data_IF_142323064139
#
_entry.id   IF_142323064139
#
_cell.length_a   1.000
_cell.length_b   1.000
_cell.length_c   1.000
_cell.angle_alpha   90.00
_cell.angle_beta   90.00
_cell.angle_gamma   90.00
#
_symmetry.space_group_name_H-M   'P 1'
#
loop_
_entity.id
_entity.type
_entity.pdbx_description
1 polymer ?
#
# COMPACT_ATOMS: atom_id res chain seq x y z
N UNK A 1 -17.15 9.18 -28.99
CA UNK A 1 -16.78 7.87 -28.09
C UNK A 1 -15.61 8.19 -27.28
N UNK A 2 -15.06 9.30 -27.81
CA UNK A 2 -13.46 8.67 -27.11
C UNK A 2 -12.87 9.65 -26.06
N UNK A 3 -13.66 11.67 -26.51
CA UNK A 3 -13.59 12.44 -25.37
C UNK A 3 -14.37 12.12 -24.41
N UNK A 4 -15.36 11.36 -24.54
CA UNK A 4 -16.53 10.95 -23.60
C UNK A 4 -15.96 9.95 -21.92
N UNK A 5 -14.87 9.81 -23.01
CA UNK A 5 -14.64 7.82 -22.02
C UNK A 5 -12.86 8.98 -21.28
N UNK A 6 -11.84 10.00 -22.00
CA UNK A 6 -11.16 10.52 -21.37
C UNK A 6 -11.70 11.55 -20.36
N UNK A 7 -13.09 12.25 -20.54
CA UNK A 7 -13.66 12.87 -19.47
C UNK A 7 -13.45 12.27 -18.19
N UNK A 8 -13.94 11.27 -18.44
CA UNK A 8 -15.13 10.13 -17.40
C UNK A 8 -13.59 9.60 -16.21
N UNK A 9 -12.31 9.57 -16.86
CA UNK A 9 -11.25 8.97 -16.26
C UNK A 9 -10.59 10.24 -15.15
N UNK A 10 -10.84 11.50 -16.40
CA UNK A 10 -10.20 12.48 -15.54
C UNK A 10 -11.41 12.90 -14.22
N UNK A 11 -12.14 12.88 -14.30
CA UNK A 11 -12.96 13.28 -13.02
C UNK A 11 -12.91 12.08 -12.44
N UNK A 12 -12.39 10.63 -12.45
CA UNK A 12 -12.53 9.62 -11.07
C UNK A 12 -11.23 9.83 -10.88
N UNK A 13 -9.66 10.45 -11.77
CA UNK A 13 -8.99 10.83 -10.92
C UNK A 13 -8.79 11.57 -9.66
N UNK A 14 -9.39 12.77 -10.61
CA UNK A 14 -9.58 13.66 -9.68
C UNK A 14 -10.78 13.79 -7.82
N UNK A 15 -11.77 12.96 -8.54
CA UNK A 15 -11.99 12.15 -7.31
C UNK A 15 -11.10 11.53 -6.39
N UNK A 16 -10.16 10.36 -6.92
CA UNK A 16 -9.64 9.76 -5.89
C UNK A 16 -8.46 10.64 -5.29
N UNK A 17 -8.07 11.67 -5.94
CA UNK A 17 -6.61 12.86 -5.48
C UNK A 17 -7.62 13.40 -4.30
N UNK A 18 -8.58 13.70 -4.77
CA UNK A 18 -9.35 14.07 -3.38
C UNK A 18 -9.29 13.45 -1.93
N UNK A 19 -9.98 12.43 -2.34
CA UNK A 19 -9.93 10.98 -1.52
C UNK A 19 -8.42 10.87 -0.49
N UNK A 20 -7.51 10.65 -1.37
CA UNK A 20 -6.32 10.32 -0.88
C UNK A 20 -5.97 11.56 -0.10
N UNK A 21 -5.85 12.49 -0.55
CA UNK A 21 -5.69 14.10 0.18
C UNK A 21 -6.34 14.40 1.58
N UNK A 22 -7.82 13.73 1.40
CA UNK A 22 -8.82 14.25 2.88
C UNK A 22 -8.04 12.78 3.63
N UNK A 23 -8.52 11.45 3.28
CA UNK A 23 -8.37 10.59 4.12
C UNK A 23 -7.13 9.92 4.74
N UNK A 24 -5.93 10.22 3.60
CA UNK A 24 -4.78 10.08 4.15
C UNK A 24 -4.22 11.47 5.03
N UNK A 25 -4.05 12.15 4.11
CA UNK A 25 -3.23 13.61 4.39
C UNK A 25 -3.50 14.55 5.60
N UNK A 26 -4.87 14.60 5.85
CA UNK A 26 -6.05 14.50 6.77
C UNK A 26 -5.79 14.04 8.15
N UNK A 27 -4.90 13.03 7.92
CA UNK A 27 -4.66 12.68 9.08
C UNK A 27 -3.13 12.67 10.34
N UNK A 28 -3.12 12.89 11.42
CA UNK A 28 -1.82 12.62 12.24
C UNK A 28 -0.49 12.47 11.36
N UNK A 29 0.63 13.33 11.35
CA UNK A 29 2.04 13.19 10.48
C UNK A 29 2.45 11.38 10.82
N UNK A 30 2.43 10.85 11.82
CA UNK A 30 2.87 9.38 11.73
C UNK A 30 2.16 8.55 11.50
N UNK A 31 0.34 8.65 11.17
CA UNK A 31 -0.59 8.07 10.95
C UNK A 31 -0.68 8.37 9.21
N UNK A 32 -0.27 9.50 8.28
CA UNK A 32 -0.26 9.71 7.48
C UNK A 32 1.26 8.79 6.43
N UNK A 33 2.00 8.91 7.29
CA UNK A 33 3.74 7.93 6.80
C UNK A 33 2.91 7.05 7.08
N UNK A 34 2.58 6.10 7.81
CA UNK A 34 1.83 4.62 8.19
C UNK A 34 1.07 4.62 6.81
N UNK A 35 0.30 5.04 6.56
CA UNK A 35 -0.84 4.79 5.58
C UNK A 35 0.17 4.49 4.00
N UNK A 36 0.91 6.07 3.88
CA UNK A 36 1.68 5.75 2.39
C UNK A 36 2.10 4.84 2.63
N UNK A 37 2.86 4.49 3.57
CA UNK A 37 3.65 2.96 3.80
C UNK A 37 3.01 1.96 3.31
N UNK A 38 2.05 1.72 3.67
CA UNK A 38 1.04 0.42 3.64
C UNK A 38 0.43 0.80 1.87
N UNK A 39 -0.12 1.62 1.19
CA UNK A 39 -0.46 1.78 0.01
C UNK A 39 0.84 2.09 -0.74
N UNK A 40 1.61 2.04 -0.24
CA UNK A 40 2.97 1.71 -1.37
C UNK A 40 3.32 0.63 -1.49
N UNK A 41 3.16 -0.45 -0.83
CA UNK A 41 3.83 -1.70 -0.69
C UNK A 41 2.51 -2.42 -1.51
N UNK A 42 1.41 -1.77 -1.18
CA UNK A 42 0.37 -2.89 -1.76
C UNK A 42 -0.17 -2.27 -2.78
N UNK A 43 0.59 -1.24 -3.42
CA UNK A 43 -0.05 -0.72 -5.10
C UNK A 43 1.32 -1.28 -5.16
N UNK A 44 2.77 -1.21 -5.36
CA UNK A 44 4.35 -1.51 -5.68
C UNK A 44 4.05 -3.71 -6.27
N UNK A 45 2.79 -4.39 -5.10
CA UNK A 45 3.12 -5.74 -5.20
C UNK A 45 2.97 -6.08 -6.40
N UNK A 46 3.50 -7.15 -7.16
CA UNK A 46 3.36 -7.54 -8.15
C UNK A 46 1.91 -8.38 -8.43
N UNK A 47 1.22 -8.60 -7.06
CA UNK A 47 0.21 -9.34 -7.14
C UNK A 47 -0.51 -9.34 -5.87
N UNK A 48 -1.67 -9.43 -5.46
CA UNK A 48 -1.95 -9.21 -3.94
C UNK A 48 -1.31 -10.22 -3.42
N UNK A 49 -1.34 -9.25 -1.76
CA UNK A 49 -0.69 -9.76 -0.74
C UNK A 49 -1.11 -10.80 -0.01
N UNK A 50 -0.83 -11.60 0.81
CA UNK A 50 -1.43 -12.06 2.37
C UNK A 50 -1.67 -10.91 3.46
N UNK A 51 -2.64 -10.86 4.05
CA UNK A 51 -1.84 -9.53 4.96
C UNK A 51 -0.86 -10.55 5.87
N UNK A 52 0.01 -11.52 6.33
CA UNK A 52 1.25 -11.74 6.62
C UNK A 52 2.23 -11.28 5.86
N UNK A 53 1.95 -11.28 4.85
CA UNK A 53 3.54 -10.86 3.49
C UNK A 53 3.37 -9.36 3.59
N UNK A 54 2.74 -8.39 3.40
CA UNK A 54 2.20 -7.05 3.70
C UNK A 54 2.77 -6.64 5.61
N UNK A 55 2.17 -7.75 6.08
CA UNK A 55 3.14 -7.24 8.01
C UNK A 55 4.41 -7.25 8.02
N UNK A 56 4.92 -8.48 7.12
CA UNK A 56 6.77 -9.02 6.85
C UNK A 56 6.89 -7.63 6.46
N UNK A 57 6.52 -6.84 5.23
CA UNK A 57 6.86 -6.25 4.46
C UNK A 57 7.22 -4.48 4.80
N UNK A 58 5.82 -4.64 6.35
CA UNK A 58 5.88 -3.43 6.96
C UNK A 58 7.27 -3.71 8.09
N UNK A 59 7.23 -4.81 8.18
CA UNK A 59 8.47 -4.41 9.69
C UNK A 59 9.78 -4.60 8.94
N UNK A 60 10.01 -5.32 7.52
CA UNK A 60 11.00 -5.05 7.16
C UNK A 60 11.64 -3.52 6.82
N UNK A 61 13.32 -3.69 7.41
CA UNK A 61 13.85 -2.38 7.18
C UNK A 61 14.80 -2.64 5.97
N UNK A 62 15.68 -1.70 5.42
CA UNK A 62 16.88 -1.80 4.42
C UNK A 62 18.18 -2.06 5.63
N UNK A 63 18.66 -3.09 5.04
CA UNK A 63 20.02 -3.44 5.85
C UNK A 63 19.57 -4.66 7.39
N UNK A 64 18.54 -4.58 7.54
CA UNK A 64 17.68 -5.52 8.59
C UNK A 64 18.41 -6.94 8.13
N UNK A 65 19.31 -7.80 9.33
CA UNK A 65 19.58 -9.13 9.55
C UNK A 65 19.10 -10.21 9.82
N UNK A 66 17.52 -9.65 10.57
CA UNK A 66 16.88 -10.41 11.64
C UNK A 66 15.44 -9.92 11.58
N UNK A 67 14.68 -11.24 11.46
CA UNK A 67 13.11 -10.21 11.79
C UNK A 67 12.87 -10.08 12.61
N UNK A 68 11.96 -8.95 12.90
CA UNK A 68 11.69 -8.07 14.43
C UNK A 68 10.33 -8.23 15.02
N UNK A 69 9.86 -9.00 15.31
CA UNK A 69 8.41 -9.57 15.81
C UNK A 69 7.45 -8.29 16.27
N UNK A 70 8.38 -7.63 16.50
CA UNK A 70 7.39 -6.02 17.61
C UNK A 70 7.53 -5.42 16.54
N UNK A 71 8.08 -4.94 15.60
CA UNK A 71 7.63 -4.46 14.52
C UNK A 71 6.36 -4.52 13.50
N UNK A 72 6.15 -5.91 13.21
CA UNK A 72 4.50 -6.20 13.16
C UNK A 72 3.32 -5.19 13.57
N UNK A 73 2.51 -4.86 12.63
CA UNK A 73 1.68 -4.18 12.31
C UNK A 73 0.38 -4.73 12.25
N UNK A 74 -0.50 -4.38 13.78
CA UNK A 74 -2.05 -5.30 13.19
C UNK A 74 -2.66 -5.01 12.27
N UNK A 75 -3.50 -5.97 11.92
CA UNK A 75 -4.68 -5.76 10.85
C UNK A 75 -5.54 -4.57 10.86
N UNK A 76 -6.03 -4.12 12.48
CA UNK A 76 -7.01 -3.03 12.53
C UNK A 76 -5.80 -1.83 12.77
N UNK A 77 -5.14 -1.63 12.92
CA UNK A 77 -3.73 -0.52 12.75
C UNK A 77 -4.04 -0.34 11.08
N UNK A 78 -3.49 -1.31 10.29
CA UNK A 78 -3.28 -1.45 8.53
C UNK A 78 -4.74 -0.49 8.15
N UNK A 79 -5.89 -1.45 8.49
CA UNK A 79 -7.40 -0.79 8.17
C UNK A 79 -7.48 0.87 8.59
N UNK A 80 -7.07 0.97 9.79
CA UNK A 80 -7.17 2.40 10.25
C UNK A 80 -6.72 3.05 9.70
N UNK A 81 -5.07 3.00 9.22
CA UNK A 81 -5.03 4.77 8.74
C UNK A 81 -4.90 4.46 7.42
N UNK A 82 -5.03 3.65 6.85
CA UNK A 82 -6.01 3.16 5.49
C UNK A 82 -7.26 4.00 4.95
N UNK A 83 -8.17 3.96 5.99
CA UNK A 83 -9.21 4.64 5.96
C UNK A 83 -10.66 4.08 4.95
N UNK A 84 -9.94 2.68 4.77
CA UNK A 84 -11.30 1.90 3.68
C UNK A 84 -10.43 1.95 2.19
N UNK A 85 -9.12 2.39 1.88
CA UNK A 85 -8.61 2.28 1.09
C UNK A 85 -7.67 1.04 0.40
N UNK A 86 -7.91 0.60 1.61
CA UNK A 86 -7.28 -1.15 1.59
C UNK A 86 -8.38 -1.93 2.32
N UNK A 87 -8.73 -3.17 1.74
CA UNK A 87 -9.53 -4.16 2.28
C UNK A 87 -8.57 -5.59 2.72
N UNK A 88 -9.21 -6.30 3.14
CA UNK A 88 -8.38 -7.73 4.20
C UNK A 88 -9.45 -8.66 3.82
N UNK A 89 -9.80 -9.44 3.02
CA UNK A 89 -10.39 -10.59 2.92
C UNK A 89 -10.77 -11.30 4.12
N UNK A 90 -12.02 -11.54 4.65
CA UNK A 90 -12.78 -12.32 6.19
C UNK A 90 -11.72 -14.19 5.43
N UNK A 91 -12.06 -14.86 4.88
CA UNK A 91 -11.50 -16.03 4.87
C UNK A 91 -10.17 -16.19 4.97
N UNK A 92 -9.98 -17.60 5.36
CA UNK A 92 -9.02 -17.95 5.63
C UNK A 92 -7.62 -17.47 4.84
N UNK A 93 -7.69 -17.49 3.46
CA UNK A 93 -7.15 -16.48 2.35
C UNK A 93 -5.97 -15.14 2.92
N UNK A 94 -7.30 -14.11 4.17
CA UNK A 94 -6.88 -13.21 4.43
C UNK A 94 -5.89 -12.23 3.24
N UNK A 95 -5.77 -12.11 2.20
CA UNK A 95 -5.30 -11.15 0.93
C UNK A 95 -6.07 -9.98 1.39
N UNK A 96 -5.14 -9.31 1.21
CA UNK A 96 -4.87 -7.45 0.85
C UNK A 96 -5.34 -7.08 -0.25
N UNK A 97 -6.22 -6.35 -0.67
CA UNK A 97 -6.74 -5.27 -1.66
C UNK A 97 -6.89 -4.15 -1.46
N UNK A 98 -6.47 -3.33 -2.89
CA UNK A 98 -7.32 -2.36 -2.52
C UNK A 98 -8.78 -2.07 -2.82
N UNK A 99 -9.59 -1.31 -1.87
CA UNK A 99 -10.65 -1.85 -2.09
C UNK A 99 -12.09 -1.31 -3.13
N UNK A 100 -11.14 -0.86 -4.51
CA UNK A 100 -11.89 -0.96 -5.65
C UNK A 100 -10.97 -1.18 -6.77
N UNK A 101 -10.87 -1.56 -8.29
CA UNK A 101 -10.39 -1.89 -9.13
C UNK A 101 -10.29 -0.52 -9.60
N UNK A 102 -10.85 0.64 -9.80
CA UNK A 102 -10.42 1.83 -10.11
C UNK A 102 -9.46 2.21 -9.36
N UNK A 103 -9.60 2.19 -8.04
CA UNK A 103 -8.66 2.46 -7.08
C UNK A 103 -7.48 2.44 -7.46
N UNK A 104 -7.43 0.82 -7.65
CA UNK A 104 -5.54 0.08 -8.22
C UNK A 104 -5.55 0.45 -9.56
N UNK A 105 -6.27 0.59 -10.30
CA UNK A 105 -5.93 1.65 -11.98
C UNK A 105 -5.45 3.20 -11.75
N UNK A 106 -5.60 3.39 -11.00
CA UNK A 106 -5.57 5.45 -10.40
C UNK A 106 -4.18 5.12 -9.87
N UNK A 107 -4.29 4.11 -8.81
CA UNK A 107 -2.50 4.15 -8.16
C UNK A 107 -1.71 3.63 -8.92
N UNK A 108 -1.88 3.45 -9.79
CA UNK A 108 -1.00 2.70 -10.93
C UNK A 108 -0.50 3.37 -11.95
N UNK A 109 -1.54 4.44 -12.51
CA UNK A 109 -1.08 5.38 -13.24
C UNK A 109 -0.51 6.24 -12.80
N UNK A 110 -1.16 6.89 -11.32
CA UNK A 110 0.00 7.96 -10.20
C UNK A 110 0.96 7.38 -9.12
N UNK A 111 1.35 6.32 -9.71
CA UNK A 111 2.24 5.77 -8.56
C UNK A 111 3.30 6.52 -8.42
N UNK A 112 4.21 6.71 -9.43
CA UNK A 112 5.06 8.00 -9.85
C UNK A 112 4.94 9.15 -8.72
N UNK A 113 3.85 9.73 -8.80
CA UNK A 113 3.32 11.02 -8.07
C UNK A 113 3.61 10.66 -6.58
N UNK A 114 2.23 9.24 -6.70
CA UNK A 114 2.17 8.95 -4.87
C UNK A 114 3.29 8.53 -4.15
N UNK A 115 4.27 7.49 -4.86
CA UNK A 115 5.35 6.74 -4.53
C UNK A 115 6.49 6.58 -5.22
N UNK A 116 7.31 7.64 -5.57
CA UNK A 116 8.33 7.84 -6.59
C UNK A 116 9.20 7.02 -6.29
N UNK A 117 9.54 6.51 -4.98
CA UNK A 117 10.75 5.56 -4.49
C UNK A 117 9.96 4.08 -4.43
N UNK A 118 8.43 4.14 -4.12
CA UNK A 118 7.72 2.96 -4.27
C UNK A 118 8.27 1.35 -4.41
N UNK A 119 8.77 1.35 -6.13
CA UNK A 119 9.69 0.07 -6.54
C UNK A 119 11.01 -0.19 -5.52
N UNK A 120 11.58 0.59 -5.76
CA UNK A 120 13.13 0.77 -5.36
C UNK A 120 13.08 0.26 -3.52
N UNK A 121 12.16 1.13 -2.93
CA UNK A 121 11.40 0.57 -1.32
C UNK A 121 11.32 -1.02 -1.35
N UNK A 122 10.74 -1.06 -2.14
CA UNK A 122 10.06 -2.95 -2.22
C UNK A 122 11.24 -3.61 -2.29
N UNK A 123 11.79 -3.57 -3.34
CA UNK A 123 13.06 -4.37 -3.70
C UNK A 123 14.10 -4.23 -3.05
N UNK A 124 14.23 -3.21 -1.92
CA UNK A 124 14.84 -3.21 -0.81
C UNK A 124 14.36 -4.25 0.14
N UNK A 125 12.91 -3.73 0.86
CA UNK A 125 12.65 -5.04 1.71
C UNK A 125 12.80 -6.39 1.24
N UNK A 126 12.70 -6.85 0.15
CA UNK A 126 12.59 -8.38 -0.46
C UNK A 126 14.11 -8.24 -0.07
N UNK A 127 14.94 -7.72 -0.44
CA UNK A 127 16.13 -7.79 -0.49
C UNK A 127 16.85 -8.02 0.72
N UNK A 128 16.26 -7.01 2.04
CA UNK A 128 16.62 -7.37 2.98
C UNK A 128 16.39 -8.58 3.60
N UNK A 129 14.58 -8.72 3.46
CA UNK A 129 13.83 -9.75 3.58
C UNK A 129 14.65 -11.56 3.70
N UNK A 130 15.15 -11.51 2.63
CA UNK A 130 15.87 -12.71 2.09
C UNK A 130 17.09 -12.62 2.19
N UNK A 131 17.93 -11.79 3.42
CA UNK A 131 19.04 -11.89 3.59
C UNK A 131 19.12 -12.12 5.31
N UNK A 132 17.83 -12.08 5.43
CA UNK A 132 17.29 -12.56 7.01
C UNK A 132 18.24 -13.90 7.39
N UNK A 133 19.32 -13.98 8.90
CA UNK A 133 20.26 -15.27 8.68
C UNK A 133 19.14 -16.50 8.88
N UNK A 134 18.17 -16.73 9.11
CA UNK A 134 16.85 -17.58 9.12
C UNK A 134 16.83 -18.12 7.83
N UNK A 135 16.96 -17.76 7.06
CA UNK A 135 17.08 -18.03 5.74
C UNK A 135 18.32 -18.93 4.82
#
# INVERSE_FOLDING_TARGET
MQEHRRNISDTIDVLYENDMNERIKGQEPDNVKFALQVLSVVSCARRNLKLEELQHALATRLGDSQHYPKGIRRRENILHVTKGLVTIDTDSSQMVRLDHLTLADYLHRTREKWFPDGEIAMANVCLSYLNFDTF
#
